data_IF_921232354333
#
_entry.id   IF_921232354333
#
_cell.length_a   1.000
_cell.length_b   1.000
_cell.length_c   1.000
_cell.angle_alpha   90.00
_cell.angle_beta   90.00
_cell.angle_gamma   90.00
#
_symmetry.space_group_name_H-M   'P 1'
#
loop_
_entity.id
_entity.type
_entity.pdbx_description
1 polymer ?
#
# COMPACT_ATOMS: atom_id res chain seq x y z
N UNK A 1 22.65 0.58 -11.20
CA UNK A 1 21.80 2.25 -10.43
C UNK A 1 21.70 1.97 -9.50
N UNK A 2 21.78 2.70 -8.33
CA UNK A 2 21.98 3.06 -6.90
C UNK A 2 20.90 2.74 -6.01
N UNK A 3 20.00 1.34 -5.94
CA UNK A 3 18.80 0.97 -5.35
C UNK A 3 18.44 2.58 -4.63
N UNK A 4 16.94 2.99 -4.81
CA UNK A 4 16.19 4.20 -4.00
C UNK A 4 15.74 3.80 -2.34
N UNK A 5 16.26 4.35 -2.01
CA UNK A 5 15.70 4.55 -0.32
C UNK A 5 14.51 5.12 -0.17
N UNK A 6 13.30 4.33 0.31
CA UNK A 6 12.58 5.01 0.51
C UNK A 6 12.20 6.11 1.64
N UNK A 7 11.90 7.72 1.61
CA UNK A 7 11.95 8.52 2.44
C UNK A 7 10.39 8.94 2.88
N UNK A 8 10.04 8.90 4.06
CA UNK A 8 8.24 8.97 4.51
C UNK A 8 8.11 10.21 3.95
N UNK A 9 7.00 10.40 3.44
CA UNK A 9 6.04 11.39 2.52
C UNK A 9 6.88 11.93 1.55
N UNK A 10 7.75 11.76 0.87
CA UNK A 10 8.46 12.14 0.03
C UNK A 10 7.67 11.44 -1.29
N UNK A 11 7.17 12.24 -2.11
CA UNK A 11 6.38 11.88 -3.58
C UNK A 11 7.42 10.92 -4.55
N UNK A 12 7.14 10.11 -4.95
CA UNK A 12 7.74 8.98 -5.63
C UNK A 12 8.30 10.10 -7.23
N UNK A 13 7.06 10.06 -7.71
CA UNK A 13 7.21 10.90 -9.15
C UNK A 13 5.08 11.78 -9.18
N UNK A 14 5.38 12.72 -9.64
CA UNK A 14 4.04 13.54 -9.47
C UNK A 14 3.15 12.72 -10.47
N UNK A 15 2.02 12.41 -10.10
CA UNK A 15 0.98 12.09 -11.00
C UNK A 15 1.05 10.47 -10.78
N UNK A 16 2.44 9.87 -10.55
CA UNK A 16 2.41 8.49 -10.61
C UNK A 16 1.62 7.71 -9.33
N UNK A 17 0.78 6.17 -9.79
CA UNK A 17 0.28 5.48 -8.26
C UNK A 17 1.08 4.34 -8.58
N UNK A 18 1.25 3.77 -7.17
CA UNK A 18 2.29 3.07 -6.47
C UNK A 18 1.09 1.94 -5.98
N UNK A 19 0.94 0.37 -6.27
CA UNK A 19 0.58 -0.17 -5.72
C UNK A 19 1.71 -1.15 -5.45
N UNK A 20 1.90 -1.71 -3.73
CA UNK A 20 2.44 -2.80 -3.01
C UNK A 20 1.94 -3.46 -2.64
N UNK A 21 2.78 -4.87 -2.93
CA UNK A 21 1.58 -5.98 -3.01
C UNK A 21 2.37 -7.27 -3.36
N UNK A 22 2.22 -8.68 -3.23
CA UNK A 22 2.91 -10.04 -2.67
C UNK A 22 2.30 -10.82 -4.23
N UNK A 23 0.79 -10.07 -4.68
CA UNK A 23 0.21 -10.62 -5.73
C UNK A 23 1.20 -10.65 -7.21
N UNK A 24 1.50 -11.61 -7.96
CA UNK A 24 1.76 -12.30 -9.22
C UNK A 24 1.02 -11.33 -10.07
N UNK A 25 1.28 -10.05 -10.46
CA UNK A 25 0.71 -9.71 -11.63
C UNK A 25 1.49 -9.18 -12.42
N UNK A 26 1.02 -8.75 -13.44
CA UNK A 26 1.49 -8.41 -14.99
C UNK A 26 1.72 -7.51 -15.37
N UNK A 27 2.45 -6.22 -16.54
CA UNK A 27 1.88 -5.21 -17.02
C UNK A 27 0.96 -5.68 -18.18
N UNK A 28 -0.59 -4.78 -17.88
CA UNK A 28 -1.86 -4.96 -18.47
C UNK A 28 -3.02 -5.20 -17.71
N UNK A 29 -2.13 -6.32 -16.68
CA UNK A 29 -3.17 -7.21 -16.38
C UNK A 29 -4.06 -5.60 -14.97
N UNK A 30 -5.40 -6.00 -14.71
CA UNK A 30 -6.21 -5.46 -14.02
C UNK A 30 -6.20 -5.88 -12.65
N UNK A 31 -6.33 -5.25 -11.93
CA UNK A 31 -6.64 -5.32 -10.24
C UNK A 31 -7.63 -4.52 -10.05
N UNK A 32 -8.52 -5.11 -9.94
CA UNK A 32 -9.99 -5.32 -9.03
C UNK A 32 -10.33 -5.41 -8.08
N UNK A 33 -11.19 -4.29 -6.88
CA UNK A 33 -11.44 -4.41 -5.74
C UNK A 33 -12.52 -6.05 -5.37
N UNK A 34 -12.16 -6.24 -4.42
CA UNK A 34 -13.27 -7.90 -3.85
C UNK A 34 -12.13 -8.90 -3.49
N UNK A 35 -10.73 -8.63 -3.28
CA UNK A 35 -9.82 -9.19 -2.72
C UNK A 35 -10.00 -9.15 -0.76
N UNK A 36 -9.18 -10.68 -0.60
CA UNK A 36 -9.30 -10.39 1.04
C UNK A 36 -8.13 -9.26 1.39
N UNK A 37 -8.76 -8.52 2.58
CA UNK A 37 -7.84 -7.90 3.36
C UNK A 37 -5.90 -8.28 3.91
N UNK A 38 -5.45 -7.70 3.71
CA UNK A 38 -4.09 -7.46 4.47
C UNK A 38 -4.16 -7.92 5.95
N UNK A 39 -4.76 -7.26 6.10
CA UNK A 39 -5.10 -7.29 7.43
C UNK A 39 -6.39 -8.34 8.54
N UNK A 40 -6.77 -7.69 8.13
CA UNK A 40 -8.16 -8.91 7.90
C UNK A 40 -8.83 -10.14 7.19
N UNK A 41 -8.56 -11.40 7.56
CA UNK A 41 -8.05 -12.27 6.37
C UNK A 41 -9.74 -12.99 6.12
N UNK A 42 -11.26 -12.48 7.24
CA UNK A 42 -12.22 -12.95 6.94
C UNK A 42 -13.00 -11.91 6.30
N UNK A 43 -12.05 -10.61 6.11
CA UNK A 43 -12.88 -9.32 5.19
C UNK A 43 -12.18 -9.42 3.96
N UNK A 44 -13.48 -8.80 2.85
CA UNK A 44 -13.68 -8.39 1.73
C UNK A 44 -12.98 -7.55 0.83
N UNK A 45 -12.19 -6.63 0.54
CA UNK A 45 -12.16 -5.04 0.73
C UNK A 45 -13.24 -4.77 -0.85
N UNK A 46 -13.27 -3.34 -0.59
CA UNK A 46 -14.36 -2.52 -1.43
C UNK A 46 -13.37 -2.04 -2.54
N UNK A 47 -12.33 -1.44 -1.86
CA UNK A 47 -11.31 -0.76 -2.39
C UNK A 47 -9.94 -1.49 -2.96
N UNK A 48 -9.15 -1.13 -3.92
CA UNK A 48 -7.86 -1.12 -4.11
C UNK A 48 -7.24 0.24 -3.82
N UNK A 49 -6.43 -0.23 -3.42
CA UNK A 49 -5.26 1.08 -2.52
C UNK A 49 -4.20 1.07 -3.11
N UNK A 50 -3.98 2.94 -3.62
CA UNK A 50 -2.93 2.95 -4.13
C UNK A 50 -2.08 4.22 -3.05
N UNK A 51 -1.23 4.90 -3.93
CA UNK A 51 0.21 5.71 -3.01
C UNK A 51 0.95 6.52 -3.92
N UNK A 52 1.00 8.04 -4.08
CA UNK A 52 2.11 7.99 -4.52
C UNK A 52 3.75 8.37 -4.32
N UNK A 53 3.86 7.73 -2.59
CA UNK A 53 5.14 7.81 -1.92
C UNK A 53 5.60 6.62 -2.03
N UNK A 54 7.08 6.61 -2.58
CA UNK A 54 7.75 5.09 -2.61
C UNK A 54 7.45 4.15 -0.93
N UNK A 55 7.69 4.84 0.03
CA UNK A 55 7.60 4.60 1.24
C UNK A 55 6.26 3.86 1.56
N UNK A 56 5.34 4.42 1.31
CA UNK A 56 4.30 3.83 2.05
C UNK A 56 3.66 2.93 1.02
N UNK A 57 4.40 2.72 -0.74
CA UNK A 57 4.09 1.51 -0.99
C UNK A 57 4.77 0.49 -0.77
N UNK A 58 6.15 0.36 -0.39
CA UNK A 58 6.92 -0.52 0.33
C UNK A 58 6.38 -1.02 1.22
N UNK A 59 5.97 -0.13 2.30
CA UNK A 59 5.01 -0.52 3.23
C UNK A 59 4.12 -1.65 2.95
N UNK A 60 2.82 -1.39 2.07
CA UNK A 60 2.20 -1.95 1.17
C UNK A 60 2.47 -3.26 0.46
N UNK A 61 3.86 -3.61 0.13
CA UNK A 61 4.46 -4.74 -0.27
C UNK A 61 4.74 -5.55 0.89
N UNK A 62 5.46 -5.17 1.95
CA UNK A 62 5.96 -5.85 3.14
C UNK A 62 4.81 -6.67 4.00
N UNK A 63 3.95 -5.51 4.16
CA UNK A 63 2.72 -6.12 4.98
C UNK A 63 1.58 -6.76 4.54
N UNK A 64 1.94 -7.32 3.36
CA UNK A 64 1.01 -7.64 2.20
C UNK A 64 0.26 -9.03 2.82
N UNK A 65 -0.25 -9.97 2.81
CA UNK A 65 -0.61 -10.95 3.17
C UNK A 65 0.07 -12.47 2.25
N UNK A 66 0.26 -13.09 2.42
CA UNK A 66 0.61 -14.14 1.64
C UNK A 66 2.32 -14.07 1.37
N UNK A 67 2.72 -15.18 0.71
CA UNK A 67 4.50 -15.63 0.22
C UNK A 67 4.94 -15.36 -0.66
N UNK A 68 4.25 -14.65 -1.79
CA UNK A 68 5.48 -13.87 -2.57
C UNK A 68 6.06 -13.12 -2.10
N UNK A 69 6.93 -13.03 -3.38
CA UNK A 69 7.61 -11.46 -3.43
C UNK A 69 6.93 -10.09 -3.78
N UNK A 70 7.84 -9.37 -2.14
CA UNK A 70 7.29 -8.18 -2.51
C UNK A 70 7.56 -7.36 -3.99
N UNK A 71 6.76 -6.94 -3.90
CA UNK A 71 6.60 -6.47 -5.51
C UNK A 71 5.62 -4.17 -5.13
N UNK A 72 6.25 -3.24 -6.28
CA UNK A 72 5.69 -2.24 -6.23
C UNK A 72 5.11 -1.98 -7.61
N UNK A 73 4.14 -1.92 -7.79
CA UNK A 73 3.35 -1.68 -8.92
C UNK A 73 2.91 -0.19 -9.52
N UNK A 74 3.57 0.24 -10.71
CA UNK A 74 3.06 1.30 -10.97
C UNK A 74 1.96 1.07 -11.84
N UNK A 75 0.46 1.96 -11.52
CA UNK A 75 -1.03 1.76 -11.82
C UNK A 75 -1.32 3.27 -12.16
N UNK A 76 -2.29 2.97 -12.85
CA UNK A 76 -3.63 3.80 -13.52
C UNK A 76 -4.68 3.56 -13.17
N UNK A 77 -5.33 4.16 -12.12
CA UNK A 77 -6.66 4.06 -11.86
C UNK A 77 -7.67 4.61 -12.74
N UNK A 78 -8.58 3.35 -13.60
CA UNK A 78 -9.64 3.38 -14.28
C UNK A 78 -10.69 4.40 -13.56
N UNK A 79 -10.84 5.09 -12.90
CA UNK A 79 -11.41 6.26 -12.01
C UNK A 79 -11.44 6.94 -10.49
N UNK A 80 -12.44 7.36 -10.15
CA UNK A 80 -12.19 8.56 -8.68
C UNK A 80 -11.31 7.84 -8.15
N UNK A 81 -10.05 8.36 -7.45
CA UNK A 81 -9.37 8.21 -6.53
C UNK A 81 -9.55 9.23 -5.04
N UNK A 82 -10.16 8.57 -3.98
CA UNK A 82 -9.89 9.46 -2.77
C UNK A 82 -9.31 9.03 -1.83
N UNK A 83 -8.99 10.14 -0.82
CA UNK A 83 -7.77 10.33 0.40
C UNK A 83 -8.60 8.63 1.48
N UNK A 84 -7.15 8.13 1.63
CA UNK A 84 -7.49 6.57 2.22
C UNK A 84 -7.58 7.50 3.93
N UNK A 85 -8.87 7.24 4.40
CA UNK A 85 -9.17 7.27 5.63
C UNK A 85 -8.29 6.64 6.67
N UNK A 86 -7.43 5.67 6.75
CA UNK A 86 -6.91 4.84 7.50
C UNK A 86 -5.52 5.33 8.01
N UNK A 87 -4.83 6.46 6.93
CA UNK A 87 -3.78 7.45 7.43
C UNK A 87 -4.11 9.07 6.87
N UNK A 88 -5.56 9.67 6.85
CA UNK A 88 -5.58 11.09 6.62
C UNK A 88 -6.30 10.97 7.63
N UNK A 89 -5.49 12.40 8.51
CA UNK A 89 -6.27 13.51 9.66
C UNK A 89 -6.31 11.70 10.56
N UNK A 90 -5.41 11.53 10.75
CA UNK A 90 -4.69 10.12 11.92
C UNK A 90 -3.67 10.88 12.79
N UNK A 91 -2.55 9.94 12.34
CA UNK A 91 -1.13 10.39 12.84
C UNK A 91 -1.23 11.73 13.01
N UNK A 92 -1.03 12.22 12.03
CA UNK A 92 -0.96 13.47 10.93
C UNK A 92 -2.27 14.56 10.62
N UNK A 93 -1.74 15.65 10.38
CA UNK A 93 -3.08 16.33 9.87
C UNK A 93 -2.76 16.01 7.84
N UNK A 94 -4.02 16.07 7.38
CA UNK A 94 -4.24 15.72 5.99
C UNK A 94 -3.27 14.78 5.55
N UNK A 95 -2.88 14.07 4.55
CA UNK A 95 -2.62 12.96 3.70
C UNK A 95 -1.29 12.87 3.59
N UNK A 96 -0.06 13.25 4.14
CA UNK A 96 1.26 13.47 4.30
C UNK A 96 2.08 11.86 3.50
N UNK A 97 0.90 10.64 3.51
CA UNK A 97 1.30 9.79 3.10
C UNK A 97 1.09 9.49 1.44
N UNK A 98 0.24 10.44 1.03
CA UNK A 98 -0.54 10.67 -0.32
C UNK A 98 -1.01 9.30 -0.48
N UNK A 99 -1.74 8.74 0.48
CA UNK A 99 -2.21 7.34 0.34
C UNK A 99 -4.27 7.36 -0.11
N UNK A 100 -4.46 6.55 -0.89
CA UNK A 100 -5.66 6.65 -1.93
C UNK A 100 -6.26 5.28 -1.53
N UNK A 101 -7.41 5.01 -1.90
CA UNK A 101 -8.22 4.32 -2.38
C UNK A 101 -8.86 4.55 -3.49
N UNK A 102 -9.76 3.18 -4.36
CA UNK A 102 -10.60 3.63 -5.15
C UNK A 102 -11.59 2.15 -5.29
N UNK A 103 -12.97 2.61 -5.96
CA UNK A 103 -13.75 1.11 -6.23
C UNK A 103 -13.51 0.94 -7.18
N UNK A 104 -12.68 1.44 -8.29
CA UNK A 104 -12.70 0.83 -9.97
C UNK A 104 -11.17 0.13 -9.97
N UNK A 105 -11.36 -0.60 -11.07
CA UNK A 105 -9.94 -1.30 -11.10
C UNK A 105 -8.57 -0.24 -11.40
N UNK A 106 -7.61 -0.54 -10.97
CA UNK A 106 -6.33 -0.06 -11.71
C UNK A 106 -5.92 -0.74 -12.57
N UNK A 107 -5.27 -0.25 -13.56
CA UNK A 107 -4.47 -0.70 -15.04
C UNK A 107 -2.86 -0.99 -14.09
N UNK A 108 -2.23 -2.34 -13.82
CA UNK A 108 -0.05 -2.28 -14.23
C UNK A 108 0.18 -2.02 -15.17
N UNK A 109 0.92 -0.95 -14.97
CA UNK A 109 1.67 -0.26 -16.66
C UNK A 109 3.35 -0.18 -16.37
N UNK A 110 3.52 -0.78 -14.66
CA UNK A 110 4.82 -1.22 -14.76
C UNK A 110 5.16 -1.50 -13.58
N UNK A 111 6.55 -1.65 -13.41
CA UNK A 111 7.25 -2.38 -11.89
C UNK A 111 8.44 -1.56 -11.66
N UNK A 112 8.49 -1.03 -10.31
CA UNK A 112 9.33 -0.60 -9.79
C UNK A 112 10.78 -1.34 -9.26
N UNK A 113 11.48 -1.91 -9.33
CA UNK A 113 12.62 -2.69 -9.12
C UNK A 113 13.56 -2.70 -8.28
N UNK A 114 13.69 -1.48 -8.29
CA UNK A 114 15.07 -0.57 -7.81
C UNK A 114 14.94 0.15 -6.85
N UNK A 115 14.13 -0.76 -5.66
CA UNK A 115 13.92 -0.21 -3.92
C UNK A 115 14.51 -0.84 -3.13
N UNK A 116 14.66 -0.32 -1.85
CA UNK A 116 15.39 -1.15 -0.97
C UNK A 116 14.37 -1.02 0.11
N UNK A 117 13.87 -2.62 0.83
CA UNK A 117 12.83 -2.52 1.93
C UNK A 117 13.21 -2.25 3.46
N UNK A 118 12.20 -1.81 4.24
CA UNK A 118 12.37 -1.22 5.55
C UNK A 118 13.36 -1.94 5.95
N UNK A 119 14.30 -1.56 7.51
CA UNK A 119 14.60 -2.52 7.84
C UNK A 119 13.68 -3.61 8.62
N UNK A 120 14.75 -5.09 9.73
CA UNK A 120 13.90 -5.60 9.93
C UNK A 120 13.73 -5.06 11.32
N UNK A 121 14.24 -4.64 12.43
CA UNK A 121 13.88 -3.96 13.28
C UNK A 121 12.69 -3.11 13.07
N UNK A 122 12.08 -1.67 12.17
CA UNK A 122 11.29 -1.24 11.26
C UNK A 122 9.75 -2.46 11.06
N UNK A 123 10.37 -3.50 10.35
CA UNK A 123 9.43 -4.38 9.89
C UNK A 123 8.94 -5.32 11.39
N UNK A 124 9.56 -5.12 12.33
CA UNK A 124 9.49 -5.99 13.39
C UNK A 124 8.62 -4.79 14.41
N UNK A 125 9.03 -3.74 14.60
CA UNK A 125 8.34 -2.82 15.07
C UNK A 125 6.54 -2.60 14.78
N UNK A 126 6.56 -2.75 13.17
CA UNK A 126 5.10 -2.02 12.63
C UNK A 126 4.38 -3.74 13.08
N UNK A 127 5.03 -4.45 12.93
CA UNK A 127 3.95 -5.63 13.13
C UNK A 127 3.72 -5.44 14.80
N UNK A 128 4.42 -5.40 15.61
CA UNK A 128 4.30 -5.39 17.14
C UNK A 128 3.22 -4.73 17.40
N UNK A 129 2.99 -3.24 16.54
CA UNK A 129 2.19 -2.56 16.48
C UNK A 129 0.88 -2.70 16.06
N UNK A 130 1.05 -3.27 15.19
CA UNK A 130 -0.18 -4.16 14.43
C UNK A 130 -0.64 -4.85 15.40
N UNK A 131 -0.33 -5.68 16.08
CA UNK A 131 -0.63 -6.79 17.03
C UNK A 131 -1.15 -6.21 18.16
N UNK A 132 -0.62 -5.47 18.92
CA UNK A 132 -0.98 -4.38 19.85
C UNK A 132 -2.56 -4.10 19.79
N UNK A 133 -2.36 -3.25 18.82
CA UNK A 133 -3.91 -2.39 18.05
C UNK A 133 -5.05 -3.22 18.02
N UNK A 134 -4.95 -4.92 17.58
CA UNK A 134 -5.55 -5.86 17.66
C UNK A 134 -5.97 -6.54 19.10
N UNK A 135 -4.90 -7.12 19.90
CA UNK A 135 -4.96 -7.03 21.23
C UNK A 135 -5.99 -5.91 21.80
N UNK A 136 -6.06 -4.68 21.59
CA UNK A 136 -6.95 -3.74 22.32
C UNK A 136 -8.19 -3.76 21.89
N UNK A 137 -8.67 -4.37 20.83
CA UNK A 137 -9.74 -3.76 19.44
C UNK A 137 -9.66 -2.86 18.73
N UNK A 138 -8.54 -2.08 18.67
CA UNK A 138 -8.36 -0.93 18.04
C UNK A 138 -8.21 -0.58 16.50
N UNK A 139 -7.66 -2.02 16.43
CA UNK A 139 -6.98 -2.26 14.71
C UNK A 139 -8.73 -2.24 13.95
N UNK A 140 -9.21 -0.85 13.58
CA UNK A 140 -10.49 0.15 13.13
C UNK A 140 -9.97 -0.55 11.66
N UNK A 141 -10.61 -0.94 10.80
CA UNK A 141 -9.88 -0.94 8.89
C UNK A 141 -11.36 0.06 8.55
N UNK A 142 -10.74 0.88 7.81
CA UNK A 142 -11.71 2.03 7.00
C UNK A 142 -11.67 1.45 5.49
N UNK A 143 -12.97 0.55 5.25
CA UNK A 143 -12.51 0.36 3.97
C UNK A 143 -14.10 0.76 3.64
#
# INVERSE_FOLDING_TARGET
MVPQIPKPFEVYQAGVFLHGTRADLSVGDLLVPGRLSNYDRDRVMNHVYVTETLDAAVWGAEMAAGDGRCRILVVEPQGHVEDDPNVTDKKMPGNPTRSYRTKEPVRIVGEITDWVGHTEEQLQSMRAGLADLRRRGLDVIYD
#
